data_IF_307683103595
#
_entry.id   IF_307683103595
#
_cell.length_a   1.000
_cell.length_b   1.000
_cell.length_c   1.000
_cell.angle_alpha   90.00
_cell.angle_beta   90.00
_cell.angle_gamma   90.00
#
_symmetry.space_group_name_H-M   'P 1'
#
loop_
_entity.id
_entity.type
_entity.pdbx_description
1 polymer ?
#
# COMPACT_ATOMS: atom_id res chain seq x y z
N UNK A 1 4.30 27.76 3.00
CA UNK A 1 4.55 26.47 2.80
C UNK A 1 3.56 26.17 2.01
N UNK A 2 3.02 25.44 0.33
CA UNK A 2 2.24 24.98 0.32
C UNK A 2 2.17 23.36 0.56
N UNK A 3 0.94 22.93 0.82
CA UNK A 3 -0.01 21.16 0.88
C UNK A 3 0.35 21.00 -0.47
N UNK A 4 0.77 19.90 -0.82
CA UNK A 4 0.08 18.97 -1.58
C UNK A 4 -1.54 19.16 -1.44
N UNK A 5 -2.89 17.87 -2.66
CA UNK A 5 -3.79 17.72 -2.45
C UNK A 5 -3.79 16.44 -1.83
N UNK A 6 -3.93 15.68 -0.63
CA UNK A 6 -3.63 14.47 -0.32
C UNK A 6 -4.24 14.14 -0.84
N UNK A 7 -6.00 14.02 -1.25
CA UNK A 7 -6.93 12.79 -1.92
C UNK A 7 -6.35 13.13 -3.33
N UNK A 8 -5.79 13.98 -3.67
CA UNK A 8 -5.73 13.70 -5.30
C UNK A 8 -4.41 13.16 -5.39
N UNK A 9 -3.64 13.54 -4.73
CA UNK A 9 -2.06 12.68 -5.08
C UNK A 9 -2.12 11.27 -4.46
N UNK A 10 -2.56 11.32 -3.23
CA UNK A 10 -3.34 9.70 -2.79
C UNK A 10 -3.59 8.81 -3.46
N UNK A 11 -4.98 8.91 -4.60
CA UNK A 11 -5.24 8.10 -5.50
C UNK A 11 -4.36 7.86 -6.65
N UNK A 12 -3.31 8.96 -6.87
CA UNK A 12 -2.52 8.51 -7.74
C UNK A 12 -1.59 7.63 -7.11
N UNK A 13 -0.98 7.83 -6.26
CA UNK A 13 0.21 7.32 -5.96
C UNK A 13 -0.02 5.85 -5.63
N UNK A 14 -1.51 5.75 -4.81
CA UNK A 14 -2.12 4.33 -4.59
C UNK A 14 -2.11 3.44 -6.05
N UNK A 15 -2.61 4.00 -7.43
CA UNK A 15 -2.73 3.94 -8.38
C UNK A 15 -1.30 3.14 -8.98
N UNK A 16 -0.07 3.88 -8.54
CA UNK A 16 0.94 3.81 -9.05
C UNK A 16 1.85 2.19 -8.06
N UNK A 17 1.70 2.50 -6.81
CA UNK A 17 1.57 1.54 -5.86
C UNK A 17 1.29 -0.04 -6.17
N UNK A 18 0.24 0.15 -6.55
CA UNK A 18 -0.99 -1.12 -6.74
C UNK A 18 -0.41 -2.04 -7.96
N UNK A 19 0.08 -0.85 -9.12
CA UNK A 19 0.65 -1.71 -10.27
C UNK A 19 1.68 -2.13 -10.30
N UNK A 20 2.44 -1.67 -9.11
CA UNK A 20 3.74 -1.26 -9.22
C UNK A 20 3.99 -2.71 -8.59
N UNK A 21 3.29 -3.17 -7.53
CA UNK A 21 3.62 -4.69 -6.65
C UNK A 21 2.15 -5.53 -6.86
N UNK A 22 1.75 -4.84 -7.93
CA UNK A 22 0.60 -6.10 -8.28
C UNK A 22 -0.33 -6.21 -7.11
N UNK A 23 -0.60 -5.33 -6.37
CA UNK A 23 -1.98 -5.24 -4.92
C UNK A 23 -3.12 -4.65 -5.45
N UNK A 24 -4.61 -5.01 -5.01
CA UNK A 24 -5.50 -4.80 -5.25
C UNK A 24 -5.43 -3.17 -4.28
N UNK A 25 -6.64 -2.04 -4.57
CA UNK A 25 -6.42 -0.99 -4.06
C UNK A 25 -7.42 -1.37 -2.16
N UNK A 26 -7.93 -1.88 -2.15
CA UNK A 26 -8.69 -2.53 -0.57
C UNK A 26 -7.22 -3.11 0.10
N UNK A 27 -6.54 -4.28 -0.67
CA UNK A 27 -5.68 -4.88 0.13
C UNK A 27 -4.63 -3.93 0.36
N UNK A 28 -4.42 -3.15 -0.44
CA UNK A 28 -3.24 -1.86 -0.05
C UNK A 28 -3.22 -1.32 1.38
N UNK A 29 -4.88 -0.76 1.10
CA UNK A 29 -5.39 -0.03 2.14
C UNK A 29 -5.24 -0.75 3.59
N UNK A 30 -5.84 -2.18 3.33
CA UNK A 30 -5.56 -2.80 4.89
C UNK A 30 -4.30 -2.70 5.50
N UNK A 31 -3.88 -3.11 4.55
CA UNK A 31 -1.65 -3.25 5.02
C UNK A 31 -1.33 -2.24 5.46
N UNK A 32 -1.77 -1.12 4.67
CA UNK A 32 -1.51 0.71 5.40
C UNK A 32 -1.69 0.64 6.61
N UNK A 33 -3.03 -0.18 7.25
CA UNK A 33 -3.82 0.02 8.54
C UNK A 33 -3.14 -1.02 9.51
N UNK A 34 -3.18 -2.16 8.82
CA UNK A 34 -2.62 -3.18 9.78
C UNK A 34 -0.80 -2.54 10.19
N UNK A 35 -0.12 -2.02 9.35
CA UNK A 35 1.60 -1.89 9.50
C UNK A 35 1.37 -0.46 10.42
N UNK A 36 0.51 0.30 10.49
CA UNK A 36 0.35 1.53 11.65
C UNK A 36 0.09 0.91 13.26
N UNK A 37 -0.96 -0.05 12.85
CA UNK A 37 -0.98 -1.29 14.33
C UNK A 37 0.02 -1.88 14.58
N UNK A 38 0.94 -2.43 14.05
CA UNK A 38 2.30 -2.89 14.50
C UNK A 38 1.98 -4.66 14.53
N UNK A 39 1.83 -5.34 15.34
CA UNK A 39 1.38 -6.74 15.19
C UNK A 39 -0.13 -6.86 15.71
N UNK A 40 -0.17 -7.71 14.86
CA UNK A 40 -1.92 -8.25 15.10
C UNK A 40 -2.02 -9.87 15.00
N UNK A 41 -3.02 -10.14 15.61
CA UNK A 41 -3.76 -11.67 15.45
C UNK A 41 -4.83 -11.75 14.41
N UNK A 42 -5.38 -12.73 14.23
CA UNK A 42 -5.67 -13.30 12.73
C UNK A 42 -7.23 -12.81 12.49
N UNK A 43 -7.95 -12.47 14.08
CA UNK A 43 -9.17 -11.83 14.52
C UNK A 43 -8.89 -10.01 14.58
N UNK A 44 -7.67 -9.49 14.78
CA UNK A 44 -7.49 -7.98 14.31
C UNK A 44 -7.43 -8.11 12.93
N UNK A 45 -7.15 -8.94 12.20
CA UNK A 45 -7.07 -8.57 10.41
C UNK A 45 -8.62 -8.91 10.35
N UNK A 46 -9.61 -9.82 10.83
CA UNK A 46 -10.71 -9.73 10.55
C UNK A 46 -11.28 -8.79 10.58
N UNK A 47 -11.26 -7.99 12.34
CA UNK A 47 -11.39 -6.46 12.54
C UNK A 47 -11.26 -5.51 11.75
N UNK A 48 -10.24 -5.31 10.94
CA UNK A 48 -10.08 -4.83 10.32
C UNK A 48 -10.52 -4.01 8.70
N UNK A 49 -10.61 -5.64 8.06
CA UNK A 49 -11.83 -5.87 7.28
C UNK A 49 -13.42 -5.72 7.81
N UNK A 50 -13.57 -5.24 9.06
CA UNK A 50 -14.85 -4.91 8.64
C UNK A 50 -15.99 -4.39 7.81
N UNK A 51 -15.82 -3.52 7.27
CA UNK A 51 -16.48 -2.77 6.27
C UNK A 51 -16.53 -3.35 4.83
N UNK A 52 -15.37 -4.93 4.60
CA UNK A 52 -15.51 -5.45 3.52
C UNK A 52 -16.22 -7.03 4.16
N UNK A 53 -16.11 -7.53 3.33
CA UNK A 53 -16.55 -9.13 3.69
C UNK A 53 -15.63 -9.95 3.63
N UNK A 54 -15.36 -10.87 4.60
CA UNK A 54 -14.67 -11.51 5.67
C UNK A 54 -13.95 -12.21 4.46
N UNK A 55 -12.24 -12.28 3.89
CA UNK A 55 -12.31 -13.43 2.50
C UNK A 55 -11.05 -14.15 2.79
N UNK A 56 -11.00 -15.02 3.29
CA UNK A 56 -9.96 -16.19 3.29
C UNK A 56 -8.62 -16.12 2.37
N UNK A 57 -9.38 -16.02 1.13
CA UNK A 57 -8.41 -15.90 0.23
C UNK A 57 -7.55 -15.05 -0.50
N UNK A 58 -7.90 -13.63 0.85
CA UNK A 58 -7.13 -12.37 0.62
C UNK A 58 -6.16 -12.49 1.63
N UNK A 59 -6.73 -13.17 3.03
CA UNK A 59 -5.76 -13.47 4.09
C UNK A 59 -4.26 -14.14 3.36
N UNK A 60 -4.73 -15.54 2.97
CA UNK A 60 -4.35 -16.35 2.67
C UNK A 60 -3.12 -16.13 0.97
N UNK A 61 -3.71 -15.01 0.46
CA UNK A 61 -2.88 -14.12 -1.05
C UNK A 61 -1.88 -13.09 -0.05
N UNK A 62 -2.52 -12.28 0.68
CA UNK A 62 -1.10 -11.41 1.62
C UNK A 62 -0.49 -12.08 2.06
N UNK A 63 -0.05 -13.58 2.73
CA UNK A 63 0.66 -14.05 3.28
C UNK A 63 1.50 -15.05 2.23
N UNK A 64 1.46 -15.41 1.28
CA UNK A 64 1.65 -15.83 -0.15
C UNK A 64 2.86 -14.99 -0.77
N UNK A 65 1.92 -13.56 -0.90
CA UNK A 65 2.88 -12.92 -1.32
C UNK A 65 3.83 -12.41 -0.81
N UNK A 66 4.12 -12.78 0.55
CA UNK A 66 4.80 -12.16 1.71
C UNK A 66 4.32 -11.08 2.13
N UNK A 67 3.59 -9.97 2.15
CA UNK A 67 3.16 -8.85 2.71
C UNK A 67 2.99 -9.22 4.59
N UNK A 68 2.45 -10.17 4.66
CA UNK A 68 2.17 -10.94 5.85
C UNK A 68 2.79 -11.82 6.54
N UNK A 69 3.81 -11.88 7.80
CA UNK A 69 4.56 -12.61 8.06
C UNK A 69 4.05 -12.76 9.39
N UNK A 70 4.36 -14.42 9.84
CA UNK A 70 4.40 -14.79 11.44
C UNK A 70 5.49 -13.93 12.49
N UNK A 71 4.90 -13.33 13.33
CA UNK A 71 6.21 -12.81 14.29
C UNK A 71 6.45 -13.69 15.47
N UNK A 72 5.06 -14.78 15.67
CA UNK A 72 5.28 -15.13 16.98
C UNK A 72 4.38 -16.05 16.71
N UNK A 73 4.87 -17.46 17.32
CA UNK A 73 3.76 -18.37 17.90
C UNK A 73 3.53 -18.10 19.52
N UNK A 74 2.21 -17.89 20.51
CA UNK A 74 2.35 -17.97 21.39
C UNK A 74 1.28 -19.42 21.89
N UNK A 75 1.60 -19.81 22.62
CA UNK A 75 0.87 -20.99 23.70
C UNK A 75 0.33 -20.18 24.97
N UNK A 76 -1.01 -20.64 25.28
CA UNK A 76 -2.05 -19.87 26.56
C UNK A 76 -2.54 -20.93 26.94
N UNK A 77 -1.92 -21.64 28.24
CA UNK A 77 -2.35 -22.96 28.83
C UNK A 77 -2.93 -24.18 27.26
N UNK A 78 -4.03 -24.45 26.86
CA UNK A 78 -4.17 -24.89 25.91
C UNK A 78 -4.85 -24.39 24.79
N UNK A 79 -4.49 -22.85 24.95
CA UNK A 79 -4.58 -22.35 23.40
C UNK A 79 -2.98 -22.27 22.94
N UNK A 80 -3.06 -22.25 21.27
CA UNK A 80 -1.91 -21.98 20.62
C UNK A 80 -2.42 -20.67 19.88
N UNK A 81 -1.86 -19.92 19.56
CA UNK A 81 -1.98 -18.68 18.57
C UNK A 81 -0.86 -17.67 18.15
N UNK A 82 -1.19 -18.04 16.59
CA UNK A 82 0.21 -16.82 16.18
C UNK A 82 -0.13 -15.26 16.12
N UNK A 83 1.07 -14.36 16.31
CA UNK A 83 0.84 -12.78 16.34
C UNK A 83 1.94 -12.71 15.04
N UNK A 84 1.28 -11.81 13.99
CA UNK A 84 1.70 -11.68 12.73
C UNK A 84 2.18 -10.07 12.55
N UNK A 85 2.72 -9.63 11.53
CA UNK A 85 3.14 -8.30 11.41
C UNK A 85 3.24 -8.47 9.86
N UNK A 86 3.34 -6.88 9.06
CA UNK A 86 3.21 -6.43 8.10
C UNK A 86 5.09 -6.94 8.01
N UNK A 87 5.40 -7.47 6.44
CA UNK A 87 6.83 -8.06 6.42
C UNK A 87 7.65 -6.86 6.25
N UNK A 88 9.12 -6.75 6.27
CA UNK A 88 10.12 -5.54 5.85
C UNK A 88 9.73 -4.85 4.09
N UNK A 89 9.20 -6.13 3.43
CA UNK A 89 8.92 -5.54 2.43
C UNK A 89 8.17 -4.58 2.27
N UNK A 90 6.86 -4.96 2.84
CA UNK A 90 5.38 -4.61 3.10
C UNK A 90 5.97 -2.75 3.59
N UNK A 91 6.41 -2.55 4.94
CA UNK A 91 6.96 -1.62 5.42
C UNK A 91 7.66 -0.79 4.57
N UNK A 92 8.72 -0.99 4.08
CA UNK A 92 9.30 -0.37 2.98
C UNK A 92 8.11 0.59 2.01
N UNK A 93 7.40 -0.54 0.96
CA UNK A 93 6.58 0.12 0.35
C UNK A 93 6.05 0.86 1.00
N UNK A 94 5.01 0.98 2.14
CA UNK A 94 4.41 1.70 2.83
C UNK A 94 5.12 2.97 3.23
N UNK A 95 6.26 3.10 3.78
CA UNK A 95 7.40 4.31 3.83
C UNK A 95 7.39 4.73 2.59
N UNK A 96 7.50 4.15 1.72
CA UNK A 96 7.87 4.76 0.04
C UNK A 96 6.46 5.84 -0.03
N UNK A 97 5.57 5.38 0.16
CA UNK A 97 4.06 5.78 -0.20
C UNK A 97 4.20 7.17 0.95
N UNK A 98 4.24 7.02 2.10
CA UNK A 98 4.45 8.22 2.68
C UNK A 98 5.56 9.32 2.45
N UNK A 99 6.73 9.22 2.00
CA UNK A 99 8.10 9.72 1.61
C UNK A 99 7.22 10.76 -0.08
N UNK A 100 6.54 9.80 -0.73
CA UNK A 100 6.10 10.22 -1.66
C UNK A 100 4.84 11.70 -1.69
N UNK A 101 4.07 11.11 -0.87
CA UNK A 101 3.20 12.30 -0.10
C UNK A 101 3.47 13.20 0.23
N UNK A 102 4.33 13.06 1.25
CA UNK A 102 5.25 13.88 1.72
C UNK A 102 6.26 14.95 1.11
N UNK A 103 6.29 14.60 0.14
CA UNK A 103 7.17 15.42 -0.94
C UNK A 103 8.91 14.86 -1.12
N UNK A 104 8.85 13.94 -0.68
CA UNK A 104 10.28 13.69 0.06
C UNK A 104 10.90 12.41 -1.00
N UNK A 105 9.88 12.53 -1.99
CA UNK A 105 10.14 11.50 -3.32
C UNK A 105 9.20 11.29 -4.05
N UNK A 106 9.94 11.68 -5.64
CA UNK A 106 8.81 11.55 -7.18
C UNK A 106 8.83 10.12 -7.54
N UNK A 107 7.45 10.21 -7.88
CA UNK A 107 6.87 9.06 -8.42
C UNK A 107 7.92 9.22 -10.07
N UNK A 108 8.33 7.68 -10.48
CA UNK A 108 9.07 7.95 -11.75
C UNK A 108 8.35 8.24 -12.86
N UNK A 109 9.64 9.31 -13.82
CA UNK A 109 8.80 10.13 -15.10
C UNK A 109 9.26 9.18 -16.26
N UNK A 110 8.26 9.66 -17.15
CA UNK A 110 9.03 9.56 -18.60
C UNK A 110 9.42 7.99 -18.65
N UNK A 111 10.46 7.17 -19.53
CA UNK A 111 10.48 6.02 -19.55
C UNK A 111 10.68 4.93 -18.57
N UNK A 112 11.03 5.65 -17.31
CA UNK A 112 10.75 4.84 -15.91
C UNK A 112 9.53 4.88 -15.57
N UNK A 113 8.62 5.50 -16.04
CA UNK A 113 6.91 5.34 -15.82
C UNK A 113 6.68 3.92 -15.81
N UNK A 114 6.01 3.31 -15.05
CA UNK A 114 5.09 1.95 -15.70
C UNK A 114 4.06 2.73 -16.38
N UNK A 115 3.67 3.48 -16.84
CA UNK A 115 2.60 4.04 -17.78
C UNK A 115 3.03 4.92 -18.74
N UNK A 116 4.48 4.01 -18.84
CA UNK A 116 5.44 5.08 -20.45
C UNK A 116 4.64 4.38 -21.53
N UNK A 117 4.30 2.98 -21.50
CA UNK A 117 4.07 2.46 -22.92
C UNK A 117 2.06 2.89 -22.89
N UNK A 118 1.64 3.97 -23.37
CA UNK A 118 1.03 4.55 -23.53
C UNK A 118 -0.22 4.26 -24.28
N UNK A 119 -0.78 3.03 -24.29
CA UNK A 119 -1.66 3.01 -25.48
C UNK A 119 -2.96 2.89 -25.15
N UNK A 120 -3.09 3.70 -23.88
CA UNK A 120 -4.47 4.09 -23.28
C UNK A 120 -4.49 5.18 -22.60
N UNK A 121 -5.85 5.87 -23.01
CA UNK A 121 -6.00 7.35 -22.24
C UNK A 121 -5.55 7.69 -20.63
N UNK A 122 -6.01 6.30 -20.42
CA UNK A 122 -6.03 5.99 -18.67
C UNK A 122 -4.35 6.26 -18.38
N UNK A 123 -3.45 5.67 -18.93
CA UNK A 123 -1.98 5.91 -18.99
C UNK A 123 -1.71 7.44 -19.10
N UNK A 124 -1.89 8.16 -20.18
CA UNK A 124 -1.75 9.64 -20.53
C UNK A 124 -1.56 10.27 -19.20
N UNK A 125 -3.26 10.26 -18.52
CA UNK A 125 -3.38 11.22 -18.09
C UNK A 125 -2.54 10.50 -16.58
N UNK A 126 -2.37 9.66 -16.42
CA UNK A 126 -1.35 8.84 -15.24
C UNK A 126 -0.27 9.76 -15.14
N UNK A 127 0.24 10.09 -16.29
CA UNK A 127 1.44 10.31 -16.48
C UNK A 127 1.45 11.84 -16.74
N UNK A 128 0.75 12.29 -16.50
CA UNK A 128 -0.03 13.83 -16.84
C UNK A 128 -0.20 14.17 -15.30
N UNK A 129 -0.46 13.37 -14.54
CA UNK A 129 -0.88 13.41 -13.40
C UNK A 129 0.65 13.75 -12.09
N UNK A 130 1.01 12.33 -12.73
CA UNK A 130 2.53 12.69 -12.05
C UNK A 130 3.54 13.78 -12.26
N UNK A 131 3.81 14.52 -13.51
CA UNK A 131 3.91 15.70 -13.93
C UNK A 131 3.47 16.71 -12.76
N UNK A 132 2.61 16.75 -12.98
CA UNK A 132 1.68 17.88 -12.12
C UNK A 132 2.03 17.77 -10.42
N UNK A 133 2.15 16.99 -10.21
CA UNK A 133 2.42 16.35 -8.94
C UNK A 133 4.25 17.03 -8.46
N UNK A 134 5.03 17.07 -9.13
CA UNK A 134 6.25 17.11 -9.36
C UNK A 134 6.29 18.60 -9.33
N UNK A 135 5.40 19.42 -10.17
CA UNK A 135 5.29 20.93 -10.54
C UNK A 135 4.79 21.53 -8.97
N UNK A 136 3.62 20.72 -8.74
CA UNK A 136 3.04 21.10 -7.26
C UNK A 136 3.99 21.38 -6.13
N UNK A 137 4.95 20.25 -6.04
CA UNK A 137 5.64 20.36 -5.16
C UNK A 137 6.84 21.25 -4.95
N UNK A 138 7.19 21.76 -6.41
CA UNK A 138 8.76 22.55 -6.31
C UNK A 138 8.68 23.79 -6.38
N UNK A 139 6.85 24.00 -6.22
CA UNK A 139 6.75 25.75 -6.15
C UNK A 139 6.72 26.00 -4.57
#
# INVERSE_FOLDING_TARGET
MRELNILKYYRLTRKWVCKTYGLKDADLELLIYLDCKGRFTRKEFIDGVYTYSWDKQRWDRLRQQGWIETWRHRNRTTIMYSVFKTSFKCSQMISRIYRILLGEEDLPTSERSIFYNNKSYTDKVYNKAIDDMIKDKDR
#
